data_IF_296788570083
#
_entry.id   IF_296788570083
#
_cell.length_a   1.000
_cell.length_b   1.000
_cell.length_c   1.000
_cell.angle_alpha   90.00
_cell.angle_beta   90.00
_cell.angle_gamma   90.00
#
_symmetry.space_group_name_H-M   'P 1'
#
loop_
_entity.id
_entity.type
_entity.pdbx_description
1 polymer ?
#
# COMPACT_ATOMS: atom_id res chain seq x y z
N UNK A 1 15.43 -20.52 -13.05
CA UNK A 1 14.45 -21.59 -12.52
C UNK A 1 13.45 -20.96 -11.64
N UNK A 2 13.71 -20.20 -10.35
CA UNK A 2 12.71 -19.67 -9.64
C UNK A 2 11.39 -18.96 -10.46
N UNK A 3 12.08 -17.99 -11.49
CA UNK A 3 10.64 -17.01 -11.99
C UNK A 3 10.24 -18.27 -13.14
N UNK A 4 11.28 -19.38 -13.82
CA UNK A 4 9.97 -20.02 -14.43
C UNK A 4 8.98 -21.01 -14.11
N UNK A 5 9.30 -21.59 -13.06
CA UNK A 5 8.35 -22.04 -11.76
C UNK A 5 7.17 -21.21 -11.25
N UNK A 6 7.64 -20.05 -11.09
CA UNK A 6 6.37 -19.32 -10.46
C UNK A 6 5.60 -18.75 -11.78
N UNK A 7 6.25 -18.90 -13.28
CA UNK A 7 5.33 -18.45 -14.49
C UNK A 7 4.22 -19.87 -14.56
N UNK A 8 5.14 -21.09 -14.09
CA UNK A 8 4.35 -22.10 -14.87
C UNK A 8 2.87 -22.46 -13.70
N UNK A 9 3.54 -21.88 -12.38
CA UNK A 9 2.74 -21.72 -11.37
C UNK A 9 1.55 -20.91 -11.46
N UNK A 10 2.15 -19.65 -11.73
CA UNK A 10 0.47 -18.58 -12.39
C UNK A 10 0.03 -18.95 -13.41
N UNK A 11 -0.21 -19.37 -14.47
CA UNK A 11 -0.65 -20.11 -15.98
C UNK A 11 -1.50 -21.16 -15.18
N UNK A 12 -0.92 -22.31 -14.53
CA UNK A 12 -2.14 -24.04 -14.23
C UNK A 12 -1.78 -23.61 -13.15
N UNK A 13 -1.67 -22.75 -11.65
CA UNK A 13 -2.56 -23.30 -10.76
C UNK A 13 -3.45 -21.85 -10.65
N UNK A 14 -2.65 -20.46 -10.54
CA UNK A 14 -3.36 -19.23 -10.19
C UNK A 14 -4.34 -18.84 -11.25
N UNK A 15 -4.62 -19.70 -12.65
CA UNK A 15 -5.85 -19.61 -13.64
C UNK A 15 -6.76 -20.24 -13.60
N UNK A 16 -6.75 -21.21 -12.59
CA UNK A 16 -7.76 -22.54 -13.01
C UNK A 16 -8.77 -22.19 -11.61
N UNK A 17 -9.82 -22.75 -12.35
CA UNK A 17 -11.10 -22.47 -11.38
C UNK A 17 -11.21 -23.01 -10.16
N UNK A 18 -10.40 -24.26 -9.71
CA UNK A 18 -10.65 -24.89 -8.31
C UNK A 18 -9.51 -23.82 -7.33
N UNK A 19 -8.42 -23.20 -8.42
CA UNK A 19 -7.88 -22.09 -7.13
C UNK A 19 -8.95 -20.90 -6.99
N UNK A 20 -9.54 -20.28 -8.31
CA UNK A 20 -10.26 -19.37 -8.10
C UNK A 20 -11.55 -19.12 -6.88
N UNK A 21 -12.04 -20.50 -7.37
CA UNK A 21 -13.29 -20.51 -6.19
C UNK A 21 -12.78 -20.71 -4.85
N UNK A 22 -11.09 -21.25 -4.53
CA UNK A 22 -10.86 -21.74 -3.37
C UNK A 22 -10.30 -20.28 -2.72
N UNK A 23 -9.78 -19.30 -3.40
CA UNK A 23 -9.30 -18.07 -2.96
C UNK A 23 -10.30 -16.71 -2.54
N UNK A 24 -11.48 -17.02 -3.43
CA UNK A 24 -12.63 -16.46 -3.22
C UNK A 24 -13.65 -16.58 -2.42
N UNK A 25 -13.59 -18.09 -1.74
CA UNK A 25 -14.08 -18.17 -0.40
C UNK A 25 -13.65 -18.10 0.35
N UNK A 26 -12.02 -17.98 0.63
CA UNK A 26 -11.49 -17.08 1.48
C UNK A 26 -11.47 -15.82 1.76
N UNK A 27 -11.11 -15.28 0.41
CA UNK A 27 -11.68 -13.41 0.33
C UNK A 27 -13.03 -13.19 0.83
N UNK A 28 -14.51 -13.89 0.38
CA UNK A 28 -15.01 -13.59 1.24
C UNK A 28 -15.89 -13.97 2.68
N UNK A 29 -14.94 -15.22 3.17
CA UNK A 29 -15.66 -15.68 4.99
C UNK A 29 -14.49 -15.40 5.52
N UNK A 30 -13.22 -14.91 5.44
CA UNK A 30 -12.37 -14.27 6.26
C UNK A 30 -12.00 -12.77 6.27
N UNK A 31 -11.83 -12.38 4.42
CA UNK A 31 -11.20 -10.83 4.36
C UNK A 31 -12.87 -9.98 4.02
N UNK A 32 -14.11 -10.51 4.45
CA UNK A 32 -15.29 -9.64 4.01
C UNK A 32 -15.55 -8.90 2.97
N UNK A 33 -15.03 -10.00 1.53
CA UNK A 33 -15.57 -9.13 0.37
C UNK A 33 -17.09 -9.53 -0.16
N UNK A 34 -17.50 -8.83 -0.90
CA UNK A 34 -17.56 -7.71 -1.36
C UNK A 34 -16.44 -6.52 -0.28
N UNK A 35 -15.90 -5.79 -0.86
CA UNK A 35 -15.88 -4.53 -0.11
C UNK A 35 -17.35 -3.21 -0.40
N UNK A 36 -17.73 -2.79 0.79
CA UNK A 36 -18.81 -1.67 -0.10
C UNK A 36 -17.97 -0.69 -1.24
N UNK A 37 -18.87 0.02 -1.90
CA UNK A 37 -18.99 0.89 -2.96
C UNK A 37 -19.59 2.10 -1.73
N UNK A 38 -19.00 3.55 -1.65
CA UNK A 38 -19.78 4.15 -0.47
C UNK A 38 -19.70 5.60 -1.30
N UNK A 39 -20.49 6.22 -1.66
CA UNK A 39 -21.24 7.57 -2.27
C UNK A 39 -20.94 8.82 -0.76
N UNK A 40 -19.54 9.34 -1.34
CA UNK A 40 -18.38 10.54 -0.52
C UNK A 40 -19.50 11.79 -1.10
N UNK A 41 -20.87 12.24 0.04
CA UNK A 41 -21.45 13.21 -0.84
C UNK A 41 -20.70 14.64 0.10
N UNK A 42 -20.73 14.20 1.03
CA UNK A 42 -20.06 15.40 1.69
C UNK A 42 -18.59 15.78 1.41
N UNK A 43 -17.72 14.97 1.02
CA UNK A 43 -16.84 15.40 0.67
C UNK A 43 -17.05 15.99 -1.07
N UNK A 44 -17.62 15.06 -1.54
CA UNK A 44 -17.73 15.79 -2.77
C UNK A 44 -17.94 17.19 -2.81
N UNK A 45 -19.47 18.15 -2.31
CA UNK A 45 -19.37 18.92 -1.79
C UNK A 45 -18.45 20.04 -1.46
N UNK A 46 -17.60 19.58 -0.55
CA UNK A 46 -16.58 20.16 0.23
C UNK A 46 -15.29 20.80 -0.83
N UNK A 47 -15.00 19.59 -1.77
CA UNK A 47 -14.28 19.74 -2.75
C UNK A 47 -14.99 20.76 -3.98
N UNK A 48 -15.85 20.70 -4.46
CA UNK A 48 -17.02 21.38 -5.37
C UNK A 48 -18.49 21.34 -4.52
N UNK A 49 -18.18 22.85 -4.33
CA UNK A 49 -19.36 23.04 -3.64
C UNK A 49 -20.59 23.54 -4.13
N UNK A 50 -20.65 23.88 -5.97
CA UNK A 50 -21.45 24.64 -7.16
C UNK A 50 -21.44 22.99 -7.74
N UNK A 51 -21.06 22.04 -7.17
CA UNK A 51 -21.68 20.98 -8.34
C UNK A 51 -20.86 20.99 -9.78
N UNK A 52 -20.35 21.92 -9.99
CA UNK A 52 -20.13 22.23 -11.53
C UNK A 52 -19.35 21.44 -12.50
N UNK A 53 -18.13 20.58 -11.16
CA UNK A 53 -17.54 20.10 -11.97
C UNK A 53 -17.14 18.51 -11.47
N UNK A 54 -17.52 18.03 -10.10
CA UNK A 54 -17.23 17.08 -9.11
C UNK A 54 -18.53 16.68 -9.17
N UNK A 55 -19.75 16.18 -9.78
CA UNK A 55 -21.26 15.44 -9.75
C UNK A 55 -21.51 14.51 -8.37
N UNK A 56 -20.67 13.32 -8.44
CA UNK A 56 -20.90 12.30 -7.49
C UNK A 56 -18.83 11.60 -7.34
N UNK A 57 -19.08 11.34 -6.12
CA UNK A 57 -17.64 10.54 -5.81
C UNK A 57 -18.46 9.05 -5.16
N UNK A 58 -17.15 8.22 -5.66
CA UNK A 58 -17.43 6.95 -5.10
C UNK A 58 -16.48 6.77 -4.30
N UNK A 59 -16.37 5.75 -3.70
CA UNK A 59 -14.83 4.98 -2.76
C UNK A 59 -15.29 3.72 -2.56
N UNK A 60 -14.35 2.97 -3.47
CA UNK A 60 -14.06 1.09 -3.35
C UNK A 60 -13.09 1.39 -1.79
N UNK A 61 -13.98 0.43 -0.85
CA UNK A 61 -13.50 0.73 0.95
C UNK A 61 -12.81 -0.50 0.58
N UNK A 62 -11.76 -0.52 0.25
CA UNK A 62 -10.10 -1.39 0.29
C UNK A 62 -10.08 -1.06 2.17
N UNK A 63 -10.01 -0.36 2.83
CA UNK A 63 -9.92 -0.02 3.80
C UNK A 63 -10.45 -0.65 5.14
N UNK A 64 -12.10 -1.27 4.78
CA UNK A 64 -12.49 -2.51 5.25
C UNK A 64 -12.14 -3.92 5.08
N UNK A 65 -11.36 -3.90 4.42
CA UNK A 65 -10.77 -5.71 4.55
C UNK A 65 -9.91 -5.86 5.72
N UNK A 66 -10.23 -7.18 5.99
CA UNK A 66 -9.39 -7.64 7.35
C UNK A 66 -8.12 -7.25 6.48
N UNK A 67 -7.32 -6.93 8.20
CA UNK A 67 -5.65 -5.91 8.17
C UNK A 67 -6.16 -4.47 7.92
N UNK A 68 -7.28 -4.29 7.03
CA UNK A 68 -7.22 -2.96 7.13
C UNK A 68 -6.63 -2.11 5.88
N UNK A 69 -6.67 -3.29 5.19
CA UNK A 69 -6.17 -2.59 3.39
C UNK A 69 -5.84 -3.77 2.57
N UNK A 70 -5.98 -3.32 0.88
CA UNK A 70 -5.77 -3.96 -0.10
C UNK A 70 -5.27 -5.31 -0.03
N UNK A 71 -3.93 -5.11 0.77
CA UNK A 71 -2.55 -6.08 0.75
C UNK A 71 -3.13 -7.41 1.05
N UNK A 72 -4.62 -7.79 1.59
CA UNK A 72 -4.72 -9.31 2.27
C UNK A 72 -5.31 -9.76 0.70
N UNK A 73 -5.44 -9.23 -0.03
CA UNK A 73 -6.35 -9.86 -1.43
C UNK A 73 -4.84 -10.88 -2.27
N UNK A 74 -3.94 -10.21 -1.95
CA UNK A 74 -2.53 -10.26 -2.65
C UNK A 74 -2.04 -11.75 -2.16
N UNK A 75 -1.99 -11.30 -0.46
CA UNK A 75 -1.23 -12.02 0.17
C UNK A 75 -2.01 -13.50 0.23
N UNK A 76 -3.26 -13.65 0.59
CA UNK A 76 -4.21 -14.72 0.69
C UNK A 76 -3.62 -15.61 -0.02
N UNK A 77 -3.64 -15.06 -1.69
CA UNK A 77 -3.53 -15.48 -3.11
C UNK A 77 -2.17 -15.86 -3.07
N UNK A 78 -1.00 -15.40 -2.91
CA UNK A 78 0.22 -15.90 -3.03
C UNK A 78 0.18 -16.92 -1.87
N UNK A 79 -0.30 -17.16 -0.75
CA UNK A 79 -0.10 -18.33 0.41
C UNK A 79 -0.94 -19.07 0.35
N UNK A 80 -2.16 -19.45 -0.61
CA UNK A 80 -2.70 -20.89 -1.51
C UNK A 80 -1.67 -20.97 -2.55
N UNK A 81 -1.10 -20.59 -3.30
CA UNK A 81 -0.57 -20.64 -4.31
C UNK A 81 1.00 -21.04 -4.10
N UNK A 82 1.35 -20.66 -2.48
CA UNK A 82 2.41 -21.49 -2.31
C UNK A 82 2.34 -22.90 -1.50
N UNK A 83 1.18 -22.77 -0.53
CA UNK A 83 0.74 -24.12 -0.49
C UNK A 83 0.74 -25.11 -1.45
N UNK A 84 -0.15 -24.97 -2.70
CA UNK A 84 -0.12 -25.73 -3.82
C UNK A 84 1.06 -26.05 -4.78
N UNK A 85 2.47 -25.38 -4.64
CA UNK A 85 3.63 -25.61 -5.34
C UNK A 85 4.40 -26.77 -4.02
N UNK A 86 3.44 -26.72 -2.69
CA UNK A 86 4.63 -27.05 -1.39
C UNK A 86 5.52 -26.96 -1.16
N UNK A 87 5.42 -25.23 -1.00
CA UNK A 87 6.61 -24.45 -0.46
C UNK A 87 6.58 -24.65 1.32
N UNK A 88 7.94 -24.44 2.06
CA UNK A 88 7.26 -24.72 3.22
C UNK A 88 7.38 -23.63 4.15
N UNK A 89 7.97 -22.60 3.60
CA UNK A 89 8.51 -20.97 4.38
C UNK A 89 7.88 -20.26 3.33
N UNK A 90 7.61 -19.36 3.89
CA UNK A 90 7.70 -17.60 3.15
C UNK A 90 8.20 -16.71 4.13
N UNK A 91 8.41 -15.84 3.03
CA UNK A 91 9.18 -14.27 2.89
C UNK A 91 9.04 -13.37 2.87
N UNK A 92 8.33 -12.33 2.97
CA UNK A 92 8.18 -10.90 2.67
C UNK A 92 8.46 -10.38 2.92
N UNK A 93 8.67 -8.84 1.79
CA UNK A 93 9.39 -7.09 2.09
C UNK A 93 8.30 -6.20 2.79
N UNK A 94 8.67 -5.78 3.48
CA UNK A 94 7.34 -4.32 3.69
C UNK A 94 8.43 -2.78 3.88
N UNK A 95 7.64 -1.89 3.89
CA UNK A 95 7.93 -0.92 4.23
C UNK A 95 6.93 0.22 5.12
N UNK A 96 5.91 0.45 4.48
CA UNK A 96 4.62 1.06 6.03
C UNK A 96 3.99 -0.28 6.98
N UNK A 97 4.81 -1.82 6.69
CA UNK A 97 3.97 -2.38 7.48
C UNK A 97 2.99 -3.40 7.46
N UNK A 98 2.26 -2.74 6.31
CA UNK A 98 0.85 -3.39 5.77
C UNK A 98 0.90 -4.58 4.81
N UNK A 99 1.89 -4.62 4.14
CA UNK A 99 2.17 -6.07 3.24
C UNK A 99 3.05 -7.27 4.49
N UNK A 100 3.62 -6.56 5.28
CA UNK A 100 4.32 -7.67 6.22
C UNK A 100 3.23 -8.23 7.28
N UNK A 101 1.99 -7.17 7.63
CA UNK A 101 1.03 -7.51 8.87
C UNK A 101 0.12 -8.99 7.66
N UNK A 102 -0.27 -8.08 6.25
CA UNK A 102 -1.47 -9.36 5.15
C UNK A 102 -0.28 -10.70 5.36
N UNK A 103 0.46 -10.27 5.08
CA UNK A 103 1.29 -12.26 4.81
C UNK A 103 1.87 -12.17 6.05
N UNK A 104 2.07 -12.14 7.21
CA UNK A 104 2.28 -12.81 8.29
C UNK A 104 0.67 -13.41 8.75
N UNK A 105 -0.48 -12.82 8.88
CA UNK A 105 -2.12 -12.57 8.90
C UNK A 105 -2.47 -13.99 8.00
N UNK A 106 -2.05 -14.31 6.69
CA UNK A 106 -2.26 -14.94 6.08
C UNK A 106 -1.28 -16.61 6.47
N UNK A 107 -0.17 -16.27 6.81
CA UNK A 107 0.69 -17.56 6.83
C UNK A 107 0.25 -17.88 8.58
N UNK A 108 -0.05 -16.94 9.21
CA UNK A 108 -0.88 -17.90 10.47
C UNK A 108 -2.57 -18.05 10.00
N UNK A 109 -2.85 -18.14 9.53
CA UNK A 109 -4.13 -18.76 8.74
C UNK A 109 -3.68 -20.04 8.51
N UNK A 110 -2.76 -20.23 7.74
CA UNK A 110 -2.25 -21.65 7.05
C UNK A 110 -1.35 -22.16 7.69
N UNK A 111 -0.69 -22.19 8.89
CA UNK A 111 0.43 -22.39 9.52
C UNK A 111 1.65 -22.52 9.00
N UNK A 112 1.71 -21.98 7.94
CA UNK A 112 2.88 -21.49 7.73
C UNK A 112 3.86 -20.48 8.67
N UNK A 113 5.80 -20.84 8.31
CA UNK A 113 6.76 -20.26 8.83
C UNK A 113 6.91 -18.82 8.25
N UNK A 114 7.01 -17.68 8.73
CA UNK A 114 6.94 -16.10 8.11
C UNK A 114 8.37 -15.41 8.30
N UNK A 115 8.84 -14.99 7.41
CA UNK A 115 9.64 -14.23 7.78
C UNK A 115 9.65 -12.37 7.11
N UNK A 116 9.90 -11.10 7.61
CA UNK A 116 9.53 -10.69 6.69
C UNK A 116 10.25 -9.51 7.72
N UNK A 117 11.17 -9.28 6.18
CA UNK A 117 11.73 -8.14 5.96
C UNK A 117 11.99 -6.80 5.66
N UNK A 118 12.29 -5.95 6.67
CA UNK A 118 11.69 -4.40 6.84
C UNK A 118 13.36 -3.90 6.72
N UNK A 119 13.34 -2.27 6.25
CA UNK A 119 14.31 -1.78 6.90
C UNK A 119 14.39 -1.31 8.00
N UNK A 120 15.13 -0.52 8.74
CA UNK A 120 15.44 -0.53 10.34
C UNK A 120 14.47 0.53 10.70
N UNK A 121 14.52 1.78 9.53
CA UNK A 121 14.04 2.70 9.77
C UNK A 121 12.60 2.82 9.57
N UNK A 122 12.30 2.28 8.32
CA UNK A 122 10.60 1.40 8.52
C UNK A 122 10.12 0.62 10.02
N UNK A 123 11.17 0.15 10.54
CA UNK A 123 11.08 -0.50 11.76
C UNK A 123 10.37 0.17 12.81
N UNK A 124 11.62 0.99 12.91
CA UNK A 124 11.34 2.60 13.78
C UNK A 124 9.84 3.41 13.79
N UNK A 125 9.94 3.79 12.64
CA UNK A 125 8.48 4.48 12.15
C UNK A 125 7.34 3.77 12.61
N UNK A 126 7.27 2.05 12.12
CA UNK A 126 6.29 1.73 12.47
C UNK A 126 5.86 0.38 13.44
N UNK A 127 6.04 0.70 14.69
CA UNK A 127 6.39 -0.11 15.64
C UNK A 127 5.26 -0.67 15.58
N UNK A 128 4.20 0.09 15.53
CA UNK A 128 2.51 -1.07 15.56
C UNK A 128 2.50 -1.88 14.90
N UNK A 129 2.53 -2.10 13.46
CA UNK A 129 2.78 -2.71 12.82
C UNK A 129 4.05 -3.90 12.73
N UNK A 130 5.15 -3.39 13.19
CA UNK A 130 5.76 -4.72 13.89
C UNK A 130 5.74 -5.53 14.93
N UNK A 131 4.68 -4.51 15.94
CA UNK A 131 4.06 -5.09 16.79
C UNK A 131 2.85 -6.40 16.66
N UNK A 132 1.86 -6.07 15.41
CA UNK A 132 1.47 -6.87 14.63
C UNK A 132 1.88 -8.16 14.42
N UNK A 133 2.54 -7.95 13.42
CA UNK A 133 3.30 -9.22 12.67
C UNK A 133 4.11 -10.07 14.02
N UNK A 134 4.77 -9.80 14.77
CA UNK A 134 5.05 -10.42 15.81
C UNK A 134 4.18 -11.66 16.72
N UNK A 135 2.59 -10.73 16.87
CA UNK A 135 1.53 -11.36 17.27
C UNK A 135 0.79 -12.40 16.38
N UNK A 136 1.13 -12.25 15.33
CA UNK A 136 0.86 -13.02 14.44
C UNK A 136 1.84 -14.35 14.16
N UNK A 137 2.82 -14.25 15.12
CA UNK A 137 4.08 -15.39 14.60
C UNK A 137 4.92 -15.03 13.82
N UNK A 138 5.34 -14.37 12.72
CA UNK A 138 6.08 -13.67 11.98
C UNK A 138 7.23 -13.26 12.93
N UNK A 139 8.41 -13.88 12.24
CA UNK A 139 10.28 -13.37 12.30
C UNK A 139 10.16 -12.17 11.70
N UNK A 140 10.14 -10.84 12.58
CA UNK A 140 10.33 -9.32 11.47
C UNK A 140 12.00 -9.72 11.68
N UNK A 141 12.83 -9.25 10.52
CA UNK A 141 14.43 -9.12 10.60
C UNK A 141 14.85 -7.56 9.53
N UNK A 142 15.19 -7.27 10.38
CA UNK A 142 15.67 -5.48 10.24
C UNK A 142 16.62 -5.73 9.78
N UNK A 143 16.46 -5.17 8.26
CA UNK A 143 17.54 -4.77 7.33
C UNK A 143 18.33 -3.17 7.67
N UNK A 144 19.76 -3.70 7.95
CA UNK A 144 20.43 -2.37 8.74
C UNK A 144 21.40 -2.01 7.38
N UNK A 145 21.35 -1.90 6.10
CA UNK A 145 22.38 -1.69 5.04
C UNK A 145 21.14 -0.84 4.11
N UNK A 146 22.06 0.03 3.09
CA UNK A 146 22.00 0.95 2.76
C UNK A 146 20.83 2.28 3.10
N UNK A 147 19.42 2.29 2.31
CA UNK A 147 18.83 4.02 2.96
C UNK A 147 17.90 3.34 4.27
N UNK A 148 17.92 1.70 4.26
CA UNK A 148 17.39 0.57 6.02
C UNK A 148 16.21 1.07 5.88
N UNK A 149 15.57 0.89 3.84
CA UNK A 149 13.80 1.15 3.79
C UNK A 149 13.34 0.05 2.95
N UNK A 150 12.38 0.27 2.21
CA UNK A 150 11.09 -0.78 1.32
C UNK A 150 12.34 -1.58 0.11
N UNK A 151 13.32 -0.42 -0.11
CA UNK A 151 14.17 -1.03 -1.27
C UNK A 151 15.26 -1.81 -0.80
N UNK A 152 15.96 -1.30 0.09
CA UNK A 152 16.68 -2.53 0.93
C UNK A 152 16.35 -3.84 1.62
N UNK A 153 15.27 -3.41 2.06
CA UNK A 153 14.43 -5.28 2.54
C UNK A 153 13.59 -5.40 1.03
N UNK A 154 13.61 -5.23 -0.02
CA UNK A 154 12.87 -6.06 -1.26
C UNK A 154 14.64 -6.78 -1.64
N UNK A 155 15.77 -6.23 -1.73
CA UNK A 155 16.93 -6.76 -1.76
C UNK A 155 17.49 -7.69 -1.22
N UNK A 156 17.16 -8.14 0.03
CA UNK A 156 17.74 -8.76 1.20
C UNK A 156 16.36 -10.03 0.90
N UNK A 157 15.09 -9.61 0.74
CA UNK A 157 14.19 -10.32 0.41
C UNK A 157 14.45 -11.60 -0.97
N UNK A 158 14.91 -10.31 -1.52
CA UNK A 158 15.37 -11.22 -3.02
C UNK A 158 16.71 -12.23 -2.85
N UNK A 159 17.79 -11.48 -2.28
CA UNK A 159 18.70 -12.85 -2.18
C UNK A 159 18.40 -13.67 -1.38
N UNK A 160 17.47 -14.03 -0.33
CA UNK A 160 17.49 -14.87 0.45
C UNK A 160 16.38 -16.05 -0.39
N UNK A 161 15.48 -15.54 -1.02
CA UNK A 161 14.11 -16.16 -2.08
C UNK A 161 15.43 -17.26 -3.11
N UNK A 162 16.38 -16.46 -3.78
CA UNK A 162 17.28 -16.87 -4.72
C UNK A 162 17.89 -18.27 -3.76
N UNK A 163 18.24 -17.63 -2.90
CA UNK A 163 19.06 -19.33 -2.07
C UNK A 163 18.08 -20.06 -1.72
N UNK A 164 16.83 -20.11 -1.64
CA UNK A 164 16.04 -20.84 -0.63
C UNK A 164 14.78 -21.41 -1.49
N UNK A 165 14.77 -20.93 -3.36
CA UNK A 165 13.54 -21.51 -3.74
C UNK A 165 13.29 -22.81 -3.73
N UNK A 166 13.44 -23.98 -3.32
CA UNK A 166 12.87 -25.05 -3.45
C UNK A 166 11.80 -25.08 -2.20
N UNK A 167 12.36 -24.45 -1.09
CA UNK A 167 11.27 -24.35 0.12
C UNK A 167 10.49 -23.48 0.48
N UNK A 168 10.91 -22.29 -0.03
CA UNK A 168 10.47 -20.92 0.22
C UNK A 168 9.82 -20.28 -1.21
N UNK A 169 8.80 -19.59 -1.09
CA UNK A 169 8.02 -19.00 -1.75
C UNK A 169 8.15 -16.96 -1.21
N UNK A 170 8.85 -16.24 -1.95
CA UNK A 170 8.38 -14.93 -1.68
C UNK A 170 7.17 -13.84 -2.21
N UNK A 171 6.39 -13.65 -1.08
CA UNK A 171 5.00 -12.86 -1.29
C UNK A 171 5.40 -12.24 -1.32
N UNK A 172 5.17 -10.85 -2.67
CA UNK A 172 5.67 -9.88 -3.21
C UNK A 172 4.28 -8.78 -2.93
N UNK A 173 4.71 -7.37 -2.30
CA UNK A 173 3.69 -7.02 -1.73
C UNK A 173 2.93 -5.66 -2.69
N UNK A 174 3.89 -5.73 -3.84
CA UNK A 174 3.60 -5.04 -4.95
C UNK A 174 3.52 -5.37 -6.61
N UNK A 175 2.77 -4.77 -7.36
CA UNK A 175 2.96 -5.21 -8.80
C UNK A 175 4.09 -4.26 -9.67
N UNK A 176 5.60 -5.12 -8.73
CA UNK A 176 6.80 -4.45 -9.44
C UNK A 176 7.65 -5.73 -9.22
N UNK A 177 9.12 -5.57 -9.70
CA UNK A 177 9.94 -6.72 -9.51
C UNK A 177 9.62 -7.89 -10.90
N UNK A 178 10.91 -8.64 -11.02
CA UNK A 178 10.96 -9.24 -12.00
C UNK A 178 9.10 -10.06 -12.67
N UNK A 179 9.42 -10.38 -13.69
CA UNK A 179 8.23 -11.25 -14.25
C UNK A 179 8.35 -13.00 -13.63
N UNK A 180 6.92 -13.49 -13.42
CA UNK A 180 5.95 -12.87 -13.42
C UNK A 180 5.25 -12.21 -12.39
N UNK A 181 5.88 -12.02 -11.02
CA UNK A 181 6.04 -10.95 -10.35
C UNK A 181 4.41 -9.64 -10.12
N UNK A 182 4.38 -9.02 -11.56
CA UNK A 182 3.50 -7.84 -12.19
C UNK A 182 2.31 -8.60 -11.99
N UNK A 183 2.39 -9.37 -13.11
CA UNK A 183 1.03 -10.12 -13.00
C UNK A 183 0.32 -11.05 -12.10
N UNK A 184 1.22 -11.16 -11.41
CA UNK A 184 0.17 -12.23 -10.24
C UNK A 184 -0.31 -11.60 -9.46
N UNK A 185 0.54 -10.23 -9.06
CA UNK A 185 0.04 -9.30 -8.01
C UNK A 185 -1.17 -8.51 -8.74
N UNK A 186 -1.13 -9.02 -10.02
CA UNK A 186 -1.89 -7.30 -10.57
C UNK A 186 -3.76 -8.46 -10.85
N UNK A 187 -3.14 -9.78 -10.90
CA UNK A 187 -4.22 -10.56 -10.81
C UNK A 187 -4.99 -10.97 -9.96
N UNK A 188 -4.39 -10.78 -8.86
CA UNK A 188 -4.69 -10.87 -7.44
C UNK A 188 -4.88 -9.80 -6.81
N UNK A 189 -5.02 -8.86 -7.31
CA UNK A 189 -5.81 -7.70 -6.86
C UNK A 189 -6.75 -6.88 -8.13
N UNK A 190 -6.72 -7.62 -9.38
CA UNK A 190 -7.95 -7.32 -10.06
C UNK A 190 -9.57 -7.26 -9.30
N UNK A 191 -9.78 -8.04 -8.30
CA UNK A 191 -10.73 -8.02 -7.12
C UNK A 191 -11.32 -6.76 -7.05
N UNK A 192 -10.73 -6.05 -6.55
CA UNK A 192 -11.08 -4.29 -6.49
C UNK A 192 -11.62 -3.63 -7.43
N UNK A 193 -11.10 -3.56 -9.13
CA UNK A 193 -11.83 -3.28 -10.05
C UNK A 193 -12.88 -4.14 -10.41
N UNK A 194 -12.88 -5.31 -10.18
CA UNK A 194 -14.19 -5.98 -10.72
C UNK A 194 -15.38 -6.22 -9.93
N UNK A 195 -15.12 -5.89 -8.42
CA UNK A 195 -16.63 -5.59 -7.54
C UNK A 195 -17.02 -4.18 -7.69
N UNK A 196 -15.65 -3.08 -8.21
CA UNK A 196 -16.03 -1.53 -8.06
C UNK A 196 -17.18 -1.39 -9.36
N UNK A 197 -16.69 -2.16 -10.57
CA UNK A 197 -17.15 -1.94 -11.52
C UNK A 197 -18.50 -2.87 -11.48
N UNK A 198 -18.66 -3.72 -10.88
CA UNK A 198 -20.22 -4.39 -10.65
C UNK A 198 -21.30 -2.97 -10.44
N UNK A 199 -20.41 -2.79 -8.82
CA UNK A 199 -21.55 -2.07 -7.30
C UNK A 199 -21.40 -0.58 -8.50
N UNK A 200 -20.60 -0.10 -9.20
CA UNK A 200 -21.00 1.12 -9.61
C UNK A 200 -22.55 0.89 -11.14
N UNK A 201 -22.51 0.00 -11.74
CA UNK A 201 -23.38 0.10 -12.64
C UNK A 201 -24.40 -0.06 -11.58
N UNK A 202 -24.50 -1.13 -11.13
CA UNK A 202 -26.01 -1.14 -9.79
C UNK A 202 -26.16 -0.23 -9.52
N UNK A 203 -25.10 0.84 -8.64
CA UNK A 203 -26.01 1.85 -8.46
C UNK A 203 -26.21 3.35 -8.92
N UNK A 204 -25.68 3.23 -10.10
CA UNK A 204 -25.58 4.51 -11.19
C UNK A 204 -26.49 4.27 -12.39
N UNK A 205 -26.29 2.92 -12.87
CA UNK A 205 -26.36 2.63 -14.16
C UNK A 205 -25.29 3.20 -15.55
N UNK A 206 -24.36 3.81 -15.04
CA UNK A 206 -23.58 3.75 -15.56
C UNK A 206 -21.74 3.40 -15.16
N UNK A 207 -20.64 3.36 -15.97
CA UNK A 207 -19.63 3.71 -15.59
C UNK A 207 -19.02 5.07 -14.92
N UNK A 208 -18.30 5.36 -14.45
CA UNK A 208 -17.68 6.17 -13.61
C UNK A 208 -17.00 7.07 -14.45
N UNK A 209 -16.83 8.32 -14.98
CA UNK A 209 -15.97 9.32 -15.89
C UNK A 209 -14.59 8.89 -15.32
N UNK A 210 -13.66 8.87 -14.21
CA UNK A 210 -12.66 7.94 -14.31
C UNK A 210 -12.26 7.19 -12.91
N UNK A 211 -11.81 6.61 -13.20
CA UNK A 211 -10.99 5.81 -11.80
C UNK A 211 -9.60 6.13 -11.44
N UNK A 212 -9.47 6.10 -10.22
CA UNK A 212 -8.71 7.28 -8.88
C UNK A 212 -7.88 6.30 -8.19
N UNK A 213 -6.74 6.30 -8.27
CA UNK A 213 -5.86 5.41 -7.29
C UNK A 213 -4.47 6.18 -6.60
N UNK A 214 -3.59 5.91 -5.89
CA UNK A 214 -2.58 6.23 -5.36
C UNK A 214 -1.17 5.42 -5.55
N UNK A 215 -0.60 5.53 -6.35
CA UNK A 215 1.10 4.87 -6.93
C UNK A 215 2.02 5.00 -6.16
N UNK A 216 2.53 3.88 -5.71
CA UNK A 216 3.61 3.81 -5.45
C UNK A 216 4.70 2.79 -6.50
N UNK A 217 4.15 1.49 -5.88
CA UNK A 217 4.38 0.23 -6.50
C UNK A 217 3.77 -0.08 -7.14
N UNK A 218 2.12 0.67 -7.19
CA UNK A 218 0.89 0.62 -7.87
C UNK A 218 0.41 -0.23 -7.56
N UNK A 219 -0.13 -1.73 -6.80
CA UNK A 219 -0.59 -2.62 -6.35
C UNK A 219 -2.23 -2.70 -6.27
N UNK A 220 -2.71 -1.67 -5.69
CA UNK A 220 -4.19 -1.24 -5.31
C UNK A 220 -4.52 -0.35 -6.87
N UNK A 221 -3.89 0.73 -7.55
CA UNK A 221 -4.24 1.16 -8.26
C UNK A 221 -4.16 0.11 -10.22
N UNK A 222 -3.46 -0.59 -10.00
CA UNK A 222 -3.66 -1.90 -11.19
C UNK A 222 -4.65 -2.50 -10.89
N UNK A 223 -5.00 -3.17 -9.91
CA UNK A 223 -5.93 -3.89 -9.49
C UNK A 223 -7.22 -3.48 -9.88
N UNK A 224 -7.64 -2.19 -9.71
CA UNK A 224 -8.41 -1.41 -9.86
C UNK A 224 -8.65 -0.63 -11.46
N UNK A 225 -7.75 -0.61 -12.00
CA UNK A 225 -7.40 -0.12 -13.30
C UNK A 225 -7.61 -1.22 -14.13
N UNK A 226 -7.61 -2.51 -13.82
CA UNK A 226 -7.41 -3.41 -15.09
C UNK A 226 -8.47 -3.74 -15.43
N UNK A 227 -10.09 -3.61 -14.26
CA UNK A 227 -11.55 -4.02 -14.90
C UNK A 227 -12.03 -2.85 -15.89
N UNK A 228 -11.21 -1.55 -15.71
CA UNK A 228 -11.87 -0.16 -17.08
C UNK A 228 -10.80 -0.40 -18.20
N UNK A 229 -9.67 -1.13 -18.21
CA UNK A 229 -9.10 -0.85 -19.13
C UNK A 229 -9.22 -1.10 -20.80
N UNK A 230 -10.13 -1.59 -21.02
CA UNK A 230 -10.83 -1.93 -22.91
C UNK A 230 -11.86 -0.83 -22.54
N UNK A 231 -12.31 0.16 -21.51
CA UNK A 231 -13.65 1.33 -21.46
C UNK A 231 -12.59 2.69 -21.54
N UNK A 232 -12.91 2.80 -22.90
CA UNK A 232 -12.02 4.19 -23.77
C UNK A 232 -12.72 5.51 -22.54
N UNK A 233 -14.01 5.19 -22.77
CA UNK A 233 -15.05 6.57 -21.98
C UNK A 233 -14.12 6.43 -20.26
N UNK A 234 -13.61 5.76 -20.02
CA UNK A 234 -13.30 5.97 -18.48
C UNK A 234 -12.05 6.06 -18.54
N UNK A 235 -11.42 7.16 -17.86
CA UNK A 235 -10.38 7.39 -17.58
C UNK A 235 -9.70 7.21 -16.31
N UNK A 236 -8.52 7.16 -16.04
CA UNK A 236 -7.48 6.21 -15.23
C UNK A 236 -6.56 7.48 -15.25
N UNK A 237 -6.42 7.62 -13.80
CA UNK A 237 -5.94 8.57 -12.90
C UNK A 237 -4.88 7.92 -11.90
N UNK A 238 -3.72 7.73 -11.57
CA UNK A 238 -2.57 7.04 -10.69
C UNK A 238 -1.90 8.82 -10.03
N UNK A 239 -1.89 9.08 -8.69
CA UNK A 239 -1.64 10.04 -8.35
C UNK A 239 0.07 9.42 -6.81
N UNK A 240 1.28 9.55 -6.84
CA UNK A 240 1.84 9.61 -7.03
C UNK A 240 2.44 11.07 -5.34
N UNK A 241 3.46 10.05 -4.75
CA UNK A 241 3.94 11.14 -3.83
C UNK A 241 5.10 11.87 -4.37
N UNK A 242 4.68 13.16 -4.29
CA UNK A 242 5.37 14.71 -4.49
C UNK A 242 6.25 14.96 -3.34
N UNK A 243 6.20 14.13 -1.89
CA UNK A 243 6.76 14.65 -1.11
C UNK A 243 7.06 16.40 -0.51
N UNK A 244 8.55 16.96 -0.80
CA UNK A 244 8.27 18.23 -0.39
C UNK A 244 8.30 19.20 -1.43
N UNK A 245 7.61 18.50 -3.23
CA UNK A 245 7.67 18.64 -4.24
C UNK A 245 8.68 18.10 -5.22
N UNK A 246 8.09 18.16 -6.40
CA UNK A 246 8.51 17.12 -7.77
C UNK A 246 9.69 17.72 -7.76
N UNK A 247 10.04 19.16 -7.42
CA UNK A 247 11.03 20.08 -8.64
C UNK A 247 12.62 20.00 -7.17
N UNK A 248 11.75 19.63 -5.76
CA UNK A 248 12.80 19.51 -4.58
C UNK A 248 13.57 18.84 -4.18
N UNK A 249 13.85 17.68 -5.66
CA UNK A 249 14.85 16.22 -5.35
C UNK A 249 14.15 15.38 -3.84
N UNK A 250 13.32 16.00 -3.24
CA UNK A 250 12.46 14.91 -2.08
C UNK A 250 10.90 14.27 -2.47
N UNK A 251 11.04 13.30 -3.19
CA UNK A 251 9.67 12.71 -3.49
C UNK A 251 9.72 11.78 -4.30
N UNK A 252 8.48 11.24 -4.12
CA UNK A 252 8.54 9.19 -4.84
C UNK A 252 8.04 9.04 -6.05
N UNK A 253 7.53 10.51 -6.95
CA UNK A 253 7.09 10.99 -8.04
C UNK A 253 8.13 9.96 -9.19
N UNK A 254 7.92 8.66 -9.36
CA UNK A 254 8.64 8.01 -10.28
C UNK A 254 8.24 8.03 -11.66
N UNK A 255 6.87 8.19 -12.46
CA UNK A 255 6.20 8.34 -13.25
C UNK A 255 6.28 9.97 -13.79
N UNK A 256 6.02 10.71 -13.33
CA UNK A 256 5.96 12.42 -12.97
C UNK A 256 7.32 12.65 -13.47
N UNK A 257 8.81 12.29 -12.83
CA UNK A 257 10.04 13.16 -13.04
C UNK A 257 10.73 12.07 -12.82
N UNK A 258 10.58 10.54 -13.36
CA UNK A 258 11.46 9.25 -12.88
C UNK A 258 12.23 9.37 -14.54
N UNK A 259 12.69 8.32 -15.09
CA UNK A 259 13.26 8.00 -16.18
C UNK A 259 13.17 6.33 -16.61
N UNK A 260 13.42 5.70 -17.99
CA UNK A 260 13.16 4.41 -18.04
C UNK A 260 14.56 3.92 -17.62
N UNK A 261 14.73 2.93 -16.58
CA UNK A 261 15.55 2.42 -15.77
C UNK A 261 15.12 0.61 -15.48
N UNK A 262 16.24 0.29 -14.32
CA UNK A 262 16.03 -0.87 -14.26
C UNK A 262 16.27 -1.20 -12.21
N UNK A 263 15.14 -1.80 -11.28
CA UNK A 263 14.75 -1.80 -10.28
C UNK A 263 14.53 -3.06 -9.93
N UNK A 264 14.98 -4.00 -8.89
CA UNK A 264 14.33 -5.30 -8.79
C UNK A 264 14.07 -6.13 -9.83
N UNK A 265 14.71 -6.54 -11.02
CA UNK A 265 14.81 -7.06 -11.95
C UNK A 265 13.57 -6.83 -12.87
N UNK A 266 13.10 -5.66 -12.72
CA UNK A 266 11.94 -5.09 -13.78
C UNK A 266 12.38 -3.47 -14.55
N UNK A 267 12.43 -3.73 -15.79
CA UNK A 267 12.29 -2.85 -16.28
C UNK A 267 11.09 -1.37 -16.30
N UNK A 268 11.13 -0.16 -15.99
CA UNK A 268 10.06 0.10 -15.65
C UNK A 268 10.60 1.88 -15.03
N UNK A 269 9.90 3.00 -15.10
CA UNK A 269 10.20 4.84 -14.15
C UNK A 269 10.73 3.98 -13.37
N UNK A 270 12.57 4.77 -12.96
CA UNK A 270 13.13 4.62 -11.71
C UNK A 270 13.39 5.89 -11.32
N UNK A 271 13.46 6.58 -9.89
CA UNK A 271 14.00 7.61 -9.58
C UNK A 271 15.64 7.64 -9.78
N UNK A 272 16.15 7.82 -10.83
CA UNK A 272 17.80 7.71 -10.79
C UNK A 272 18.70 9.13 -11.25
N UNK A 273 19.44 9.56 -11.18
CA UNK A 273 20.49 10.29 -11.78
C UNK A 273 21.17 10.10 -12.82
N UNK A 274 21.99 11.11 -13.71
CA UNK A 274 22.12 10.76 -14.78
C UNK A 274 23.57 9.45 -15.09
N UNK A 275 23.82 8.95 -14.02
CA UNK A 275 24.93 7.69 -14.02
C UNK A 275 24.15 6.74 -13.73
N UNK A 276 22.50 6.77 -13.15
CA UNK A 276 22.18 5.36 -13.39
C UNK A 276 21.76 5.21 -12.14
N UNK A 277 22.48 5.52 -11.09
CA UNK A 277 22.39 5.35 -9.61
C UNK A 277 20.92 5.90 -9.11
N UNK A 278 20.38 4.80 -8.46
CA UNK A 278 19.00 4.79 -7.82
C UNK A 278 19.10 6.04 -6.58
N UNK A 279 18.34 7.25 -6.60
CA UNK A 279 18.33 8.25 -5.44
C UNK A 279 17.22 7.92 -4.85
N UNK A 280 17.76 8.03 -3.93
CA UNK A 280 16.57 7.89 -2.41
C UNK A 280 15.12 8.61 -2.66
N UNK A 281 14.09 7.70 -2.64
CA UNK A 281 12.82 8.57 -2.31
C UNK A 281 12.34 9.06 -1.00
N UNK A 282 11.71 10.13 -0.78
CA UNK A 282 10.75 10.73 0.06
C UNK A 282 9.32 10.80 -0.04
N UNK A 283 8.45 9.98 0.92
CA UNK A 283 7.11 10.71 1.32
C UNK A 283 6.63 10.61 2.52
N UNK A 284 5.93 11.15 3.05
CA UNK A 284 5.23 11.06 4.02
C UNK A 284 4.20 9.82 4.72
N UNK A 285 4.51 9.21 3.34
CA UNK A 285 3.57 7.77 3.23
C UNK A 285 4.60 6.87 3.29
N UNK A 286 4.94 6.08 4.09
CA UNK A 286 5.97 4.89 3.51
C UNK A 286 5.44 4.07 2.87
N UNK A 287 4.13 3.72 2.70
CA UNK A 287 4.01 2.88 1.10
C UNK A 287 3.98 3.38 -0.27
N UNK A 288 4.58 4.69 -0.16
CA UNK A 288 4.53 5.50 -1.02
C UNK A 288 6.55 5.80 -1.11
N UNK A 289 6.87 5.22 -0.51
CA UNK A 289 8.15 6.08 -0.41
C UNK A 289 8.91 4.87 -1.03
N UNK A 290 8.73 4.69 -2.12
CA UNK A 290 9.69 3.81 -3.25
C UNK A 290 10.15 4.32 -4.78
N UNK A 291 11.28 4.16 -4.74
CA UNK A 291 12.01 5.26 -6.01
C UNK A 291 11.55 4.16 -7.20
N UNK A 292 11.26 3.49 -7.43
CA UNK A 292 10.20 2.56 -8.65
C UNK A 292 8.87 2.45 -8.89
N UNK A 293 8.59 2.06 -9.69
CA UNK A 293 6.91 1.71 -10.28
C UNK A 293 6.80 0.40 -10.51
N UNK A 294 5.67 -0.37 -10.57
CA UNK A 294 5.16 -1.08 -11.56
C UNK A 294 5.31 -1.37 -12.67
N UNK A 295 5.92 -2.43 -13.84
CA UNK A 295 5.86 -1.83 -15.26
C UNK A 295 4.82 -1.83 -16.12
N UNK A 296 3.71 -2.20 -15.80
CA UNK A 296 2.23 -2.09 -16.45
C UNK A 296 1.92 -0.35 -16.01
N UNK A 297 2.32 0.15 -15.19
CA UNK A 297 1.60 1.70 -14.90
C UNK A 297 2.89 2.26 -15.97
N UNK A 298 4.06 1.60 -16.26
CA UNK A 298 4.97 2.36 -17.20
C UNK A 298 4.55 2.66 -18.42
N UNK A 299 4.13 1.24 -18.98
CA UNK A 299 3.06 0.91 -20.23
C UNK A 299 1.85 1.65 -20.18
N UNK A 300 1.15 2.00 -18.78
CA UNK A 300 0.18 2.62 -19.39
C UNK A 300 -0.17 4.26 -19.48
N UNK A 301 0.91 4.48 -18.68
CA UNK A 301 1.93 6.04 -19.23
C UNK A 301 2.14 6.25 -20.29
N UNK A 302 3.13 5.64 -20.98
CA UNK A 302 3.47 5.65 -22.46
C UNK A 302 2.62 5.69 -23.74
N UNK A 303 2.01 4.24 -23.19
CA UNK A 303 0.14 4.21 -24.50
C UNK A 303 -0.73 5.46 -24.23
N UNK A 304 -0.43 6.51 -23.21
CA UNK A 304 -1.41 7.45 -22.93
C UNK A 304 -2.75 6.73 -22.60
N UNK A 305 -2.68 5.51 -21.64
CA UNK A 305 -3.97 4.81 -21.28
C UNK A 305 -4.27 5.23 -19.76
N UNK A 306 -3.35 6.30 -19.14
CA UNK A 306 -3.58 6.54 -17.59
C UNK A 306 -2.70 7.65 -17.61
N UNK A 307 -3.34 8.47 -17.03
CA UNK A 307 -2.87 10.08 -16.75
C UNK A 307 -2.10 9.75 -15.13
N UNK A 308 -1.12 10.09 -14.87
CA UNK A 308 -0.16 10.36 -13.16
C UNK A 308 0.13 12.00 -12.96
N UNK A 309 -0.34 12.16 -11.67
CA UNK A 309 -0.14 13.22 -10.99
C UNK A 309 0.20 13.23 -9.72
N UNK A 310 1.12 14.35 -8.92
CA UNK A 310 1.64 13.79 -8.05
C UNK A 310 1.08 14.67 -6.45
N UNK A 311 0.77 14.44 -5.93
CA UNK A 311 0.42 15.55 -4.43
C UNK A 311 1.65 14.92 -3.30
N UNK A 312 1.81 16.76 -2.82
CA UNK A 312 2.67 16.82 -1.89
C UNK A 312 2.52 16.65 -0.43
N UNK A 313 3.09 16.20 0.42
CA UNK A 313 3.13 15.85 2.14
C UNK A 313 1.92 16.99 2.74
N UNK A 314 1.74 18.18 1.97
CA UNK A 314 1.22 19.07 2.66
C UNK A 314 -0.31 18.92 2.11
N UNK A 315 -0.37 18.54 0.73
CA UNK A 315 -1.70 18.28 0.12
C UNK A 315 -2.57 16.73 0.77
N UNK A 316 -1.60 15.90 0.92
CA UNK A 316 -2.11 14.88 1.57
C UNK A 316 -2.70 14.66 3.00
N UNK A 317 -1.62 15.49 3.59
CA UNK A 317 -1.93 15.78 5.41
C UNK A 317 -3.16 16.49 5.14
N UNK A 318 -3.99 17.56 4.24
CA UNK A 318 -4.79 18.87 4.22
C UNK A 318 -6.25 17.79 3.81
N UNK A 319 -5.75 16.98 2.79
CA UNK A 319 -6.82 15.95 2.14
C UNK A 319 -7.07 14.84 3.21
N UNK A 320 -6.62 14.43 4.06
CA UNK A 320 -6.83 12.74 5.28
C UNK A 320 -7.86 13.88 6.27
N UNK A 321 -6.99 14.98 6.58
CA UNK A 321 -8.49 15.86 7.65
C UNK A 321 -9.78 16.18 6.92
N UNK A 322 -10.00 16.90 5.50
CA UNK A 322 -11.00 16.88 5.13
C UNK A 322 -11.75 15.89 4.93
N UNK A 323 -10.93 14.59 4.49
CA UNK A 323 -12.09 12.92 4.36
C UNK A 323 -12.65 12.45 5.83
N UNK A 324 -11.71 12.78 6.57
CA UNK A 324 -11.78 12.73 8.38
C UNK A 324 -12.83 13.13 8.55
N UNK A 325 -12.93 14.74 8.83
CA UNK A 325 -14.47 16.00 8.98
C UNK A 325 -15.41 15.32 7.88
N UNK A 326 -15.47 15.20 6.84
CA UNK A 326 -16.47 14.97 5.99
C UNK A 326 -17.74 13.89 6.04
N UNK A 327 -16.37 12.71 6.19
CA UNK A 327 -17.03 11.47 5.52
C UNK A 327 -17.04 10.48 6.86
N UNK A 328 -15.98 11.21 8.13
CA UNK A 328 -16.02 9.88 9.36
C UNK A 328 -14.87 9.23 9.01
N UNK A 329 -14.00 8.96 7.90
CA UNK A 329 -13.16 8.08 7.63
C UNK A 329 -11.97 8.62 7.69
N UNK A 330 -10.83 8.27 8.56
CA UNK A 330 -9.52 8.58 8.72
C UNK A 330 -8.65 7.64 7.59
N UNK A 331 -8.63 8.46 6.00
CA UNK A 331 -7.55 7.16 5.11
C UNK A 331 -6.13 7.49 5.58
N UNK A 332 -5.97 6.32 5.37
CA UNK A 332 -4.04 5.83 4.84
C UNK A 332 -3.78 6.86 4.59
N UNK A 333 -2.63 7.72 4.75
CA UNK A 333 -1.36 8.74 4.02
C UNK A 333 -1.33 8.23 2.45
N UNK A 334 -1.07 6.95 2.34
CA UNK A 334 -0.87 6.48 0.90
C UNK A 334 -2.34 7.02 -0.01
N UNK A 335 -3.40 6.41 0.63
CA UNK A 335 -4.81 6.91 -0.59
C UNK A 335 -4.77 8.91 0.07
N UNK A 336 -4.66 9.11 0.77
CA UNK A 336 -4.60 10.86 1.35
C UNK A 336 -4.30 11.64 -0.29
N UNK A 337 -3.02 11.28 -0.76
CA UNK A 337 -2.62 11.90 -1.94
C UNK A 337 -3.59 12.14 -3.12
N UNK A 338 -4.79 10.96 -3.17
CA UNK A 338 -5.19 11.18 -4.57
C UNK A 338 -6.43 11.72 -4.24
N UNK A 339 -6.98 11.95 -2.96
CA UNK A 339 -7.77 12.87 -2.50
C UNK A 339 -7.81 14.11 -2.60
N UNK A 340 -6.05 14.32 -2.34
CA UNK A 340 -5.68 15.64 -2.61
C UNK A 340 -5.90 16.62 -4.17
N UNK A 341 -5.84 15.13 -5.04
CA UNK A 341 -6.07 16.01 -6.82
C UNK A 341 -7.54 15.48 -7.64
N UNK A 342 -8.86 15.00 -6.59
CA UNK A 342 -9.84 15.17 -6.79
C UNK A 342 -10.38 16.22 -7.26
N UNK A 343 -10.31 17.25 -7.11
CA UNK A 343 -10.89 18.62 -7.10
C UNK A 343 -10.03 18.84 -8.99
N UNK A 344 -8.65 18.88 -8.88
CA UNK A 344 -7.90 19.25 -10.41
C UNK A 344 -8.55 18.19 -11.06
N UNK A 345 -8.35 16.53 -11.03
CA UNK A 345 -8.92 16.01 -12.10
C UNK A 345 -10.27 16.02 -12.31
N UNK A 346 -12.02 16.56 -11.25
CA UNK A 346 -13.17 16.62 -11.61
C UNK A 346 -13.24 18.42 -12.73
N UNK A 347 -12.12 18.96 -12.56
CA UNK A 347 -12.35 20.17 -13.69
C UNK A 347 -11.67 19.93 -14.88
N UNK A 348 -10.64 19.39 -15.04
CA UNK A 348 -10.49 19.10 -16.14
C UNK A 348 -11.02 18.58 -16.75
N UNK A 349 -11.64 17.40 -16.49
CA UNK A 349 -12.72 16.37 -16.77
C UNK A 349 -13.91 16.89 -17.17
N UNK A 350 -14.52 18.21 -16.26
CA UNK A 350 -16.00 18.57 -16.40
C UNK A 350 -15.70 19.54 -17.51
N UNK A 351 -14.30 20.31 -17.78
CA UNK A 351 -13.89 21.59 -18.86
C UNK A 351 -14.36 20.26 -20.46
N UNK A 352 -13.26 19.26 -20.37
CA UNK A 352 -13.47 18.19 -21.69
C UNK A 352 -14.72 17.99 -21.92
N UNK A 353 -15.46 17.44 -20.99
CA UNK A 353 -16.93 16.98 -20.97
C UNK A 353 -18.35 17.69 -21.35
N UNK A 354 -18.42 18.72 -20.89
CA UNK A 354 -19.22 20.16 -20.62
C UNK A 354 -20.18 19.37 -19.75
N UNK A 355 -19.81 18.90 -18.50
CA UNK A 355 -21.02 18.16 -17.46
C UNK A 355 -19.96 17.80 -16.02
N UNK A 356 -20.72 17.99 -14.72
CA UNK A 356 -20.09 17.46 -13.70
C UNK A 356 -19.87 15.88 -14.02
N UNK A 357 -18.70 15.64 -13.35
CA UNK A 357 -18.19 13.93 -13.97
C UNK A 357 -18.60 13.13 -11.83
N UNK A 358 -18.54 11.61 -12.31
CA UNK A 358 -18.77 10.59 -11.68
C UNK A 358 -17.32 10.31 -11.59
N UNK A 359 -16.66 10.29 -10.09
CA UNK A 359 -15.41 9.66 -10.09
C UNK A 359 -15.24 8.60 -9.30
N UNK A 360 -14.46 7.66 -9.50
CA UNK A 360 -14.19 6.43 -8.47
C UNK A 360 -13.00 6.41 -7.77
N UNK A 361 -13.00 6.25 -6.34
CA UNK A 361 -11.38 6.84 -5.94
C UNK A 361 -11.19 4.96 -4.94
N UNK A 362 -10.11 4.44 -5.49
CA UNK A 362 -9.48 3.33 -4.40
C UNK A 362 -9.33 3.68 -3.04
N UNK A 363 -10.27 3.92 -2.03
CA UNK A 363 -9.63 3.74 -0.99
C UNK A 363 -8.68 2.52 -0.06
N UNK A 364 -7.57 2.86 -0.55
CA UNK A 364 -6.44 1.90 -0.59
C UNK A 364 -6.18 0.89 1.02
N UNK A 365 -6.51 1.95 1.87
CA UNK A 365 -6.14 0.89 3.13
C UNK A 365 -7.04 2.30 4.38
N UNK A 366 -6.64 1.82 5.60
CA UNK A 366 -7.06 3.19 6.75
C UNK A 366 -5.95 4.17 7.32
N UNK A 367 -5.73 4.71 7.95
CA UNK A 367 -5.13 5.44 8.72
C UNK A 367 -4.87 5.04 9.96
N UNK A 368 -5.05 4.29 10.44
CA UNK A 368 -4.87 3.71 12.64
C UNK A 368 -3.11 3.39 12.40
N UNK A 369 -2.68 3.37 11.03
CA UNK A 369 -1.25 2.90 11.40
C UNK A 369 -0.52 4.55 11.21
N UNK A 370 -1.45 5.17 10.57
CA UNK A 370 -0.26 6.76 10.59
C UNK A 370 -0.95 7.86 11.25
N UNK A 371 -1.98 7.47 12.00
CA UNK A 371 -2.42 8.58 13.07
C UNK A 371 -1.55 9.04 14.37
N UNK A 372 -0.36 8.59 14.53
CA UNK A 372 0.56 9.30 15.40
C UNK A 372 1.13 10.63 14.21
N UNK A 373 1.19 10.15 13.35
CA UNK A 373 2.06 11.28 12.10
C UNK A 373 1.08 11.85 11.50
N UNK A 374 -0.42 11.90 11.59
CA UNK A 374 -1.66 12.91 11.11
C UNK A 374 -1.46 13.43 12.11
N UNK A 375 -1.51 13.02 13.62
CA UNK A 375 -1.93 14.08 14.93
C UNK A 375 -0.65 14.67 15.16
N UNK A 376 0.79 14.82 15.38
CA UNK A 376 1.47 15.39 14.94
C UNK A 376 1.74 16.32 14.05
N UNK A 377 1.75 15.94 12.50
CA UNK A 377 1.71 17.09 11.24
C UNK A 377 0.66 18.16 11.32
N UNK A 378 -0.54 17.93 11.91
CA UNK A 378 -1.54 18.44 11.79
C UNK A 378 -1.70 19.61 13.23
N UNK A 379 -0.77 18.99 14.03
CA UNK A 379 -0.89 19.93 15.33
C UNK A 379 -2.59 19.26 16.05
N UNK A 380 -2.56 18.08 16.40
CA UNK A 380 -3.68 17.63 16.85
C UNK A 380 -3.50 16.97 17.89
N UNK A 381 -2.37 16.84 18.56
CA UNK A 381 -2.00 16.02 19.99
C UNK A 381 -2.09 16.88 21.07
N UNK A 382 -2.63 15.97 21.91
CA UNK A 382 -2.87 16.91 23.47
C UNK A 382 -1.90 17.50 23.88
N UNK A 383 -2.39 18.93 24.41
CA UNK A 383 -1.05 20.05 25.21
C UNK A 383 -0.70 18.92 26.49
N UNK A 384 0.32 18.32 26.64
CA UNK A 384 1.25 17.86 27.71
C UNK A 384 1.67 15.98 27.61
N UNK A 385 1.54 15.58 25.87
CA UNK A 385 2.01 14.09 25.66
C UNK A 385 3.79 14.43 25.93
N UNK A 386 4.40 14.70 26.63
CA UNK A 386 5.69 14.71 27.48
C UNK A 386 6.29 13.46 27.24
N UNK A 387 7.17 12.74 27.24
CA UNK A 387 8.01 11.51 26.81
C UNK A 387 7.82 10.65 27.96
N UNK A 388 7.67 9.16 27.76
CA UNK A 388 7.39 8.66 29.26
C UNK A 388 8.59 9.03 29.93
N UNK A 389 8.53 9.15 31.28
CA UNK A 389 9.61 9.20 31.79
C UNK A 389 10.48 7.98 32.45
N UNK A 390 11.66 7.63 31.68
CA UNK A 390 12.60 7.15 32.52
C UNK A 390 12.40 7.23 33.86
N UNK A 391 12.18 5.60 34.04
CA UNK A 391 12.64 5.86 35.66
C UNK A 391 14.04 5.34 36.06
N UNK A 392 14.48 6.78 36.09
CA UNK A 392 15.50 7.05 36.90
C UNK A 392 15.93 6.54 38.44
N UNK A 393 16.16 5.06 38.46
CA UNK A 393 16.46 4.71 39.97
C UNK A 393 18.11 5.27 40.29
N UNK A 394 18.02 6.00 40.90
CA UNK A 394 19.21 6.01 41.74
C UNK A 394 18.95 6.09 43.10
N UNK A 395 19.39 4.88 43.57
CA UNK A 395 19.31 4.05 44.62
C UNK A 395 20.75 4.73 45.07
N UNK A 396 20.76 5.98 46.07
CA UNK A 396 21.56 6.38 47.02
C UNK A 396 21.97 5.70 48.19
N UNK A 397 22.79 4.92 48.54
CA UNK A 397 22.75 4.26 49.85
C UNK A 397 23.09 4.75 51.12
N UNK A 398 23.08 5.12 52.24
CA UNK A 398 23.77 5.13 53.05
C UNK A 398 23.85 3.75 54.63
N UNK A 399 25.05 3.65 54.88
CA UNK A 399 25.37 2.46 56.02
C UNK A 399 25.08 3.39 57.16
N UNK A 400 24.63 2.81 58.19
CA UNK A 400 25.51 1.95 59.51
C UNK A 400 24.21 1.28 60.45
N UNK A 401 25.22 0.45 60.44
CA UNK A 401 25.06 -0.28 62.52
C UNK A 401 24.75 -0.46 63.26
N UNK A 402 23.53 -1.25 63.54
CA UNK A 402 24.14 -2.04 65.09
C UNK A 402 23.44 -3.03 65.33
N UNK A 403 24.00 -4.27 65.71
CA UNK A 403 23.81 -5.73 66.05
C UNK A 403 22.79 -5.51 67.57
N UNK A 404 22.25 -6.95 67.94
CA UNK A 404 22.02 -7.31 69.03
C UNK A 404 21.40 -8.87 68.59
N UNK A 405 21.27 -9.82 69.20
CA UNK A 405 20.98 -10.61 69.72
C UNK A 405 19.35 -11.20 69.84
N UNK A 406 19.07 -12.72 69.59
CA UNK A 406 18.10 -13.17 70.53
C UNK A 406 17.43 -14.29 70.18
N UNK A 407 17.62 -15.31 70.06
CA UNK A 407 17.04 -16.52 70.20
C UNK A 407 15.77 -17.11 70.69
N UNK A 408 14.65 -17.84 69.98
CA UNK A 408 14.04 -18.92 69.77
C UNK A 408 13.91 -19.73 68.59
#
# INVERSE_FOLDING_TARGET
EALDELTHALETIVRSDDFQAEWRTILTNYVGRPTPLTEAKRLARAIDPDGRALGRLFLKREDLCHTGAHKINNALGQIVLAKRMGKQRIIAETGAGQHGVATATACALFGFPCDVYMGEEDVRRQAPNVGRMKMLGARVIPVTSGSRTLKDAMNEALRDWVTNIRTTHYCIGSAAGPHPYPELVATLQRIIGDEAREQILASTGALPDAAVACVGGGSNAIGLFRAFLDDASVALYGVEAAGDGVGTKRHAATLSAGRVGVLHGSKSYVLCDDGGQILEAHSISAGLDYPGVGPEHAWLKDSGRARYLAATDGEALAAAQRVARTEGIIPALETSHPFAKLGEIACAMASERGRPVTLLLCLSGRGDKDLATLLSKLGLEAPGGGEPHGTDGQGSGDASTEATRGAH
#
